data_IF_700548634097
#
_entry.id   IF_700548634097
#
_cell.length_a   1.000
_cell.length_b   1.000
_cell.length_c   1.000
_cell.angle_alpha   90.00
_cell.angle_beta   90.00
_cell.angle_gamma   90.00
#
_symmetry.space_group_name_H-M   'P 1'
#
loop_
_entity.id
_entity.type
_entity.pdbx_description
1 polymer ?
#
# COMPACT_ATOMS: atom_id res chain seq x y z
N UNK A 1 23.65 13.09 22.64
CA UNK A 1 22.44 11.91 22.83
C UNK A 1 21.27 13.18 23.29
N UNK A 2 20.89 14.28 23.69
CA UNK A 2 19.71 14.64 24.25
C UNK A 2 19.15 14.95 23.47
N UNK A 3 19.45 15.83 22.29
CA UNK A 3 18.63 16.20 20.96
C UNK A 3 17.56 15.18 20.49
N UNK A 4 18.14 13.50 20.35
CA UNK A 4 17.80 12.79 19.91
C UNK A 4 16.16 12.71 20.47
N UNK A 5 16.23 12.40 22.14
CA UNK A 5 15.35 11.71 22.72
C UNK A 5 14.24 13.07 23.03
N UNK A 6 14.85 14.37 22.30
CA UNK A 6 13.77 15.82 22.57
C UNK A 6 12.78 15.61 21.25
N UNK A 7 13.46 15.46 20.24
CA UNK A 7 13.02 14.83 18.56
C UNK A 7 11.95 13.67 18.96
N UNK A 8 12.13 12.52 19.20
CA UNK A 8 11.02 11.79 19.24
C UNK A 8 10.40 12.18 20.47
N UNK A 9 10.33 12.39 21.53
CA UNK A 9 9.11 12.99 22.16
C UNK A 9 8.35 14.77 21.54
N UNK A 10 9.24 15.38 20.66
CA UNK A 10 7.93 16.08 19.40
C UNK A 10 7.70 15.00 18.99
N UNK A 11 7.93 14.62 18.10
CA UNK A 11 7.46 13.73 16.64
C UNK A 11 6.27 12.68 17.58
N UNK A 12 6.31 12.33 18.90
CA UNK A 12 5.66 11.59 19.88
C UNK A 12 4.23 12.55 20.17
N UNK A 13 5.15 13.56 20.55
CA UNK A 13 3.46 14.97 20.97
C UNK A 13 3.02 15.42 19.96
N UNK A 14 3.44 15.35 18.70
CA UNK A 14 2.74 15.75 17.43
C UNK A 14 1.58 14.79 16.99
N UNK A 15 2.22 13.28 16.81
CA UNK A 15 1.06 12.51 17.02
C UNK A 15 0.12 12.34 18.32
N UNK A 16 0.29 12.81 19.20
CA UNK A 16 -1.43 13.29 20.38
C UNK A 16 -1.71 14.62 19.67
N UNK A 17 -1.41 15.50 19.35
CA UNK A 17 -2.29 16.54 18.75
C UNK A 17 -3.03 16.06 17.45
N UNK A 18 -2.85 15.20 16.85
CA UNK A 18 -4.20 14.97 15.87
C UNK A 18 -5.60 14.43 16.18
N UNK A 19 -6.15 15.52 16.15
CA UNK A 19 -7.96 15.12 16.43
C UNK A 19 -8.29 13.97 16.25
N UNK A 20 -8.69 13.08 17.73
CA UNK A 20 -8.97 11.79 17.34
C UNK A 20 -10.90 12.03 16.32
N UNK A 21 -10.93 13.04 15.95
CA UNK A 21 -12.34 13.11 15.00
C UNK A 21 -11.41 13.57 13.85
N UNK A 22 -10.50 13.31 13.46
CA UNK A 22 -9.74 13.32 12.11
C UNK A 22 -9.79 12.02 11.47
N UNK A 23 -10.15 11.17 12.12
CA UNK A 23 -10.12 9.59 11.79
C UNK A 23 -11.73 9.24 11.46
N UNK A 24 -12.49 10.37 11.04
CA UNK A 24 -14.09 9.45 11.03
C UNK A 24 -14.19 9.67 9.17
N UNK A 25 -13.56 9.23 8.15
CA UNK A 25 -14.17 9.20 6.68
C UNK A 25 -14.81 7.58 6.28
N UNK A 26 -15.46 7.87 6.01
CA UNK A 26 -16.49 6.53 6.08
C UNK A 26 -15.32 4.92 5.74
N UNK A 27 -15.39 4.27 6.74
CA UNK A 27 -15.01 3.22 7.03
C UNK A 27 -16.09 2.04 6.38
N UNK A 28 -16.28 2.22 5.37
CA UNK A 28 -16.97 0.52 4.86
C UNK A 28 -15.87 -0.11 5.31
N UNK A 29 -17.46 -0.71 6.21
CA UNK A 29 -16.96 -2.17 7.51
C UNK A 29 -17.53 -3.84 6.96
N UNK A 30 -16.95 -3.91 5.42
CA UNK A 30 -16.32 -5.39 5.23
C UNK A 30 -15.26 -5.60 4.41
N UNK A 31 -13.69 -4.10 4.15
CA UNK A 31 -12.84 -3.76 3.54
C UNK A 31 -12.83 -5.03 1.97
N UNK A 32 -14.12 -4.51 1.83
CA UNK A 32 -13.72 -5.53 0.16
C UNK A 32 -14.70 -5.10 -0.80
N UNK A 33 -14.38 -4.42 -1.72
CA UNK A 33 -14.94 -4.24 -3.02
C UNK A 33 -15.02 -5.46 -3.81
N UNK A 34 -16.55 -5.48 -4.21
CA UNK A 34 -17.08 -6.89 -4.78
C UNK A 34 -16.90 -6.74 -6.56
N UNK A 35 -17.30 -7.72 -7.13
CA UNK A 35 -17.58 -7.84 -8.24
C UNK A 35 -18.57 -7.07 -8.90
N UNK A 36 -18.33 -5.73 -9.99
CA UNK A 36 -19.33 -4.98 -9.71
C UNK A 36 -19.51 -3.44 -9.34
N UNK A 37 -18.95 -3.60 -8.11
CA UNK A 37 -18.98 -2.19 -7.76
C UNK A 37 -17.38 -1.23 -8.03
N UNK A 38 -17.99 0.10 -8.07
CA UNK A 38 -17.17 0.77 -8.35
C UNK A 38 -16.87 2.10 -7.38
N UNK A 39 -15.83 2.33 -6.82
CA UNK A 39 -15.07 3.01 -5.38
C UNK A 39 -14.79 4.30 -6.43
N UNK A 40 -15.36 5.48 -6.28
CA UNK A 40 -14.85 6.44 -7.24
C UNK A 40 -14.01 7.47 -6.18
N UNK A 41 -14.00 7.06 -4.99
CA UNK A 41 -12.85 7.74 -4.28
C UNK A 41 -11.77 6.82 -3.47
N UNK A 42 -11.02 8.16 -2.90
CA UNK A 42 -9.56 7.25 -1.99
C UNK A 42 -9.84 6.46 -0.89
N UNK A 43 -9.16 5.27 -0.95
CA UNK A 43 -9.34 4.49 0.20
C UNK A 43 -8.79 4.34 1.11
N UNK A 44 -8.16 4.79 2.09
CA UNK A 44 -7.43 4.36 3.20
C UNK A 44 -7.45 3.53 4.24
N UNK A 45 -6.85 2.52 4.29
CA UNK A 45 -7.04 1.27 5.44
C UNK A 45 -5.99 1.61 6.34
N UNK A 46 -6.25 0.92 7.62
CA UNK A 46 -5.34 0.86 8.43
C UNK A 46 -5.54 -0.06 9.72
N UNK A 47 -4.55 -1.29 9.01
CA UNK A 47 -4.02 -2.43 10.12
C UNK A 47 -5.23 -3.45 9.77
N UNK A 48 -6.23 -3.29 8.85
CA UNK A 48 -6.89 -4.57 8.46
C UNK A 48 -6.84 -4.82 6.93
N UNK A 49 -7.41 -5.92 6.61
CA UNK A 49 -7.14 -6.81 5.35
C UNK A 49 -8.18 -6.14 4.27
N UNK A 50 -7.69 -5.79 3.28
CA UNK A 50 -8.35 -5.23 2.31
C UNK A 50 -8.53 -6.09 0.94
N UNK A 51 -9.24 -6.04 -0.04
CA UNK A 51 -9.29 -6.82 -0.71
C UNK A 51 -10.80 -6.08 -2.03
N UNK A 52 -10.04 -6.05 -3.40
CA UNK A 52 -9.84 -6.04 -4.53
C UNK A 52 -11.10 -6.93 -5.65
N UNK A 53 -11.71 -7.44 -5.40
CA UNK A 53 -12.48 -9.03 -6.09
C UNK A 53 -12.29 -8.91 -7.53
N UNK A 54 -12.19 -9.76 -8.38
CA UNK A 54 -12.26 -9.28 -9.71
C UNK A 54 -13.49 -8.76 -10.13
N UNK A 55 -13.39 -7.57 -10.99
CA UNK A 55 -14.09 -7.02 -11.64
C UNK A 55 -14.78 -5.81 -10.51
N UNK A 56 -14.17 -6.02 -9.27
CA UNK A 56 -14.35 -4.74 -8.42
C UNK A 56 -13.30 -3.64 -9.03
N UNK A 57 -13.67 -2.41 -9.31
CA UNK A 57 -12.77 -1.11 -9.42
C UNK A 57 -12.75 0.04 -8.47
N UNK A 58 -11.83 0.34 -7.85
CA UNK A 58 -11.66 1.64 -7.26
C UNK A 58 -11.00 2.94 -8.17
N UNK A 59 -11.37 3.81 -8.76
CA UNK A 59 -11.08 4.44 -9.73
C UNK A 59 -10.31 5.78 -8.45
N UNK A 60 -10.43 5.42 -7.65
CA UNK A 60 -9.46 6.40 -6.60
C UNK A 60 -8.07 6.15 -6.27
N UNK A 61 -7.46 7.15 -5.37
CA UNK A 61 -5.68 6.43 -5.05
C UNK A 61 -6.44 5.19 -3.47
N UNK A 62 -5.53 3.96 -3.76
CA UNK A 62 -4.99 3.21 -2.37
C UNK A 62 -4.60 3.43 -1.23
N UNK A 63 -4.57 3.63 -0.32
CA UNK A 63 -3.98 4.11 0.70
C UNK A 63 -3.85 3.09 2.06
N UNK A 64 -2.50 2.28 2.33
CA UNK A 64 -2.94 1.23 3.44
C UNK A 64 -1.47 1.52 4.05
N UNK A 65 -2.21 1.32 5.79
CA UNK A 65 -0.73 1.16 6.53
C UNK A 65 -1.27 0.40 7.36
N UNK A 66 0.07 -1.11 6.91
CA UNK A 66 -0.23 -2.08 7.25
C UNK A 66 -1.68 -3.14 7.01
N UNK A 67 -1.45 -4.65 7.25
CA UNK A 67 -2.74 -5.46 7.18
C UNK A 67 -2.50 -6.19 5.60
N UNK A 68 -3.26 -7.13 5.10
CA UNK A 68 -2.80 -7.47 4.09
C UNK A 68 -3.58 -7.19 2.56
N UNK A 69 -3.06 -6.62 1.62
CA UNK A 69 -4.09 -6.17 0.71
C UNK A 69 -4.24 -6.88 -0.42
N UNK A 70 -4.86 -7.64 -0.85
CA UNK A 70 -5.20 -8.52 -2.06
C UNK A 70 -5.86 -7.79 -3.30
N UNK A 71 -5.30 -7.28 -5.06
CA UNK A 71 -5.76 -6.77 -5.75
C UNK A 71 -6.22 -7.90 -6.89
N UNK A 72 -7.62 -8.30 -6.91
CA UNK A 72 -7.85 -9.17 -7.89
C UNK A 72 -8.45 -8.11 -9.19
N UNK A 73 -9.39 -7.57 -8.86
CA UNK A 73 -9.91 -6.54 -9.66
C UNK A 73 -8.57 -5.66 -9.91
N UNK A 74 -9.32 -3.76 -10.16
CA UNK A 74 -8.71 -2.70 -10.47
C UNK A 74 -8.83 -1.77 -9.39
N UNK A 75 -7.32 -0.95 -9.78
CA UNK A 75 -6.85 0.01 -9.05
C UNK A 75 -6.24 0.58 -9.68
N UNK A 76 -7.60 2.29 -10.56
CA UNK A 76 -7.47 2.90 -11.68
C UNK A 76 -6.32 4.51 -11.52
N UNK A 77 -6.38 4.60 -10.25
CA UNK A 77 -5.34 5.56 -9.86
C UNK A 77 -3.56 4.91 -8.94
N UNK A 78 -3.63 5.24 -8.00
CA UNK A 78 -2.31 4.60 -7.56
C UNK A 78 -2.53 4.14 -5.58
N UNK A 79 -1.22 2.71 -5.80
CA UNK A 79 -1.69 2.00 -4.76
C UNK A 79 -0.03 2.61 -3.84
N UNK A 80 -0.59 3.23 -2.60
CA UNK A 80 0.49 3.01 -1.41
C UNK A 80 0.00 1.96 -0.38
N UNK A 81 1.05 1.33 -0.60
CA UNK A 81 1.26 0.24 1.04
C UNK A 81 2.88 0.87 2.05
N UNK A 82 2.30 0.97 2.93
CA UNK A 82 3.27 0.90 4.72
C UNK A 82 3.04 -0.35 4.94
N UNK A 83 4.24 -1.38 4.61
CA UNK A 83 4.12 -2.17 5.24
C UNK A 83 2.98 -3.25 5.54
N UNK A 84 3.08 -4.54 6.00
CA UNK A 84 2.16 -5.48 5.28
C UNK A 84 2.36 -6.15 4.45
N UNK A 85 1.48 -7.65 3.77
CA UNK A 85 1.79 -8.04 2.82
C UNK A 85 0.63 -7.34 1.48
N UNK A 86 1.01 -7.36 0.75
CA UNK A 86 0.60 -7.08 -0.74
C UNK A 86 0.78 -8.30 -1.84
N UNK A 87 -0.58 -8.66 -2.00
CA UNK A 87 -0.93 -9.95 -3.76
C UNK A 87 -1.68 -8.99 -4.44
N UNK A 88 -0.77 -8.57 -5.74
CA UNK A 88 -1.30 -8.29 -6.75
C UNK A 88 -1.23 -9.60 -8.11
N UNK A 89 -3.32 -9.39 -8.85
CA UNK A 89 -3.58 -10.42 -9.41
C UNK A 89 -3.71 -9.63 -10.34
N UNK A 90 -4.44 -8.60 -10.60
CA UNK A 90 -5.37 -7.45 -11.11
C UNK A 90 -4.27 -6.30 -11.51
N UNK A 91 -4.86 -5.67 -12.14
CA UNK A 91 -4.63 -4.24 -12.52
C UNK A 91 -4.45 -2.96 -11.62
N UNK A 92 -3.19 -2.46 -12.15
CA UNK A 92 -2.93 -1.06 -11.27
C UNK A 92 -2.87 -0.48 -12.69
N UNK A 93 -3.21 0.85 -12.93
CA UNK A 93 -3.31 1.58 -13.80
C UNK A 93 -2.31 3.05 -13.83
N UNK A 94 -1.80 2.70 -12.62
CA UNK A 94 -0.45 4.10 -12.53
C UNK A 94 0.13 3.89 -11.35
N UNK A 95 0.75 4.41 -10.42
CA UNK A 95 2.20 3.89 -9.49
C UNK A 95 1.90 2.74 -8.45
N UNK A 96 2.38 2.13 -8.19
CA UNK A 96 2.66 0.92 -7.20
C UNK A 96 3.94 1.62 -5.71
N UNK A 97 3.37 2.12 -5.25
CA UNK A 97 4.56 1.85 -4.08
C UNK A 97 4.64 1.48 -2.90
N UNK A 98 5.86 0.46 -2.19
CA UNK A 98 5.48 -0.15 -1.03
C UNK A 98 6.58 0.18 -0.62
N UNK A 99 6.25 0.78 0.90
CA UNK A 99 7.61 1.10 1.87
C UNK A 99 7.62 -0.27 2.62
N UNK A 100 8.10 -1.08 3.03
CA UNK A 100 8.55 -2.28 3.33
C UNK A 100 7.62 -3.60 3.44
N UNK A 101 7.46 -4.39 4.12
CA UNK A 101 6.67 -5.75 3.88
C UNK A 101 7.51 -6.38 2.05
N UNK A 102 5.82 -7.11 2.51
CA UNK A 102 6.27 -7.97 1.33
C UNK A 102 4.98 -7.77 0.28
N UNK A 103 6.43 -7.43 -1.11
CA UNK A 103 4.77 -7.68 -2.27
C UNK A 103 4.93 -9.15 -3.08
N UNK A 104 4.10 -9.71 -3.29
CA UNK A 104 3.78 -11.08 -3.93
C UNK A 104 2.70 -10.34 -5.89
N UNK A 105 3.99 -9.99 -6.79
CA UNK A 105 3.25 -10.25 -8.08
C UNK A 105 3.49 -11.37 -8.73
N UNK A 106 1.73 -11.93 -9.18
CA UNK A 106 1.56 -13.23 -9.90
C UNK A 106 1.60 -12.83 -11.41
N UNK A 107 1.65 -13.26 -12.32
CA UNK A 107 1.50 -13.77 -13.13
C UNK A 107 0.49 -13.02 -14.10
N UNK A 108 -0.42 -12.83 -13.23
CA UNK A 108 -1.46 -11.84 -13.87
C UNK A 108 -1.51 -10.62 -13.39
N UNK A 109 -1.04 -10.17 -13.07
CA UNK A 109 -0.67 -9.07 -12.65
C UNK A 109 0.22 -7.84 -14.11
N UNK A 110 -0.86 -6.54 -13.55
CA UNK A 110 -0.75 -5.83 -14.87
C UNK A 110 -0.96 -4.03 -13.81
N UNK A 111 0.73 -3.23 -14.68
CA UNK A 111 0.93 -2.22 -13.68
C UNK A 111 1.76 -1.46 -14.75
N UNK A 112 0.72 -0.25 -15.12
CA UNK A 112 1.38 0.46 -16.12
C UNK A 112 1.90 1.70 -15.74
N UNK A 113 2.07 1.97 -14.92
CA UNK A 113 2.99 2.77 -14.11
C UNK A 113 4.37 2.61 -13.33
N UNK A 114 4.83 3.32 -12.37
CA UNK A 114 6.59 2.52 -12.24
C UNK A 114 5.78 2.06 -10.60
N UNK A 115 6.20 0.40 -10.59
CA UNK A 115 6.72 -0.15 -9.49
C UNK A 115 7.94 0.70 -8.62
N UNK A 116 7.75 1.06 -7.13
CA UNK A 116 8.91 0.95 -6.32
C UNK A 116 8.85 0.47 -4.95
N UNK A 117 9.73 -0.47 -4.80
CA UNK A 117 9.96 -1.09 -3.18
C UNK A 117 10.50 -0.68 -2.37
N UNK A 118 10.62 0.11 -1.82
CA UNK A 118 11.58 0.55 -0.39
C UNK A 118 11.66 -0.01 0.74
N UNK A 119 12.74 -0.77 0.69
CA UNK A 119 12.84 -1.82 1.91
C UNK A 119 11.68 -2.82 2.57
N UNK A 120 11.46 -3.77 1.24
CA UNK A 120 10.66 -4.92 1.86
C UNK A 120 11.24 -5.74 0.98
N UNK A 121 10.71 -7.12 0.67
CA UNK A 121 10.63 -8.30 -0.15
C UNK A 121 9.99 -8.28 -1.09
N UNK A 122 10.46 -8.60 -2.16
CA UNK A 122 9.62 -8.86 -3.59
C UNK A 122 9.48 -10.41 -4.25
N UNK A 123 8.58 -10.78 -4.16
CA UNK A 123 7.94 -11.97 -5.28
C UNK A 123 7.76 -12.07 -6.46
N UNK A 124 8.30 -12.28 -7.24
CA UNK A 124 7.99 -11.80 -9.40
C UNK A 124 7.57 -12.84 -8.95
N UNK A 125 6.57 -13.51 -9.92
CA UNK A 125 6.01 -14.48 -10.67
C UNK A 125 6.67 -14.50 -11.82
N UNK A 126 7.80 -15.42 -12.85
CA UNK A 126 8.56 -15.19 -13.78
C UNK A 126 7.48 -14.14 -15.36
N UNK A 127 6.19 -14.32 -14.62
CA UNK A 127 5.17 -13.93 -16.19
C UNK A 127 4.90 -12.58 -16.27
N UNK A 128 5.19 -11.99 -14.96
CA UNK A 128 4.71 -10.58 -14.60
C UNK A 128 5.72 -9.39 -15.18
N UNK A 129 5.02 -8.94 -16.18
CA UNK A 129 5.60 -8.07 -17.02
C UNK A 129 6.22 -6.89 -15.84
N UNK A 130 6.04 -6.64 -14.15
CA UNK A 130 6.22 -5.51 -13.49
C UNK A 130 8.01 -5.62 -13.46
N UNK A 131 8.50 -4.39 -13.39
CA UNK A 131 9.68 -4.29 -12.61
C UNK A 131 10.16 -3.26 -11.75
N UNK A 132 9.66 -3.37 -10.55
CA UNK A 132 10.06 -2.44 -9.35
C UNK A 132 11.49 -2.44 -9.20
N UNK A 133 11.49 -1.06 -8.93
CA UNK A 133 13.04 -0.47 -8.30
C UNK A 133 12.66 -0.78 -6.74
N UNK A 134 13.78 -1.57 -6.39
CA UNK A 134 14.06 -1.84 -5.05
C UNK A 134 15.00 -1.27 -4.74
N UNK A 135 15.06 -1.00 -3.48
CA UNK A 135 16.73 -0.02 -2.65
C UNK A 135 16.23 -1.31 -1.49
N UNK A 136 17.32 -1.99 -0.96
CA UNK A 136 17.71 -2.41 -0.19
C UNK A 136 18.09 -1.30 0.99
N UNK A 137 16.89 -1.23 2.18
CA UNK A 137 17.64 -0.35 3.36
C UNK A 137 18.77 -0.88 3.98
N UNK A 138 19.19 -1.94 4.05
CA UNK A 138 20.05 -2.67 4.61
C UNK A 138 21.69 -2.44 3.95
N UNK A 139 22.58 -2.27 2.94
CA UNK A 139 23.64 -1.09 2.66
C UNK A 139 23.88 0.14 3.37
N UNK A 140 23.31 0.56 4.33
CA UNK A 140 23.48 1.82 4.60
C UNK A 140 24.34 2.14 6.17
N UNK A 141 24.94 0.77 6.73
CA UNK A 141 25.40 0.78 7.24
C UNK A 141 27.09 0.06 7.63
N UNK A 142 27.42 -0.08 6.33
CA UNK A 142 28.73 -0.47 6.15
C UNK A 142 30.07 0.23 5.66
N UNK A 143 29.64 1.75 6.21
CA UNK A 143 30.76 2.82 5.87
C UNK A 143 31.25 3.18 7.42
#
# INVERSE_FOLDING_TARGET
MKTRKWFILFILALVLLVPAGAALADYRDDGVIKAGETIAEDVSIYGSDFVIETGGTLEGTLLVFGGSVTVDGTVEEDLYVYGGTTTINGTIERDLVIYGGYLDVTENAELDGDCVLLGGTLENHASSEIACVTNPVGNLMDT
#
